data_IF_779828820750
#
_entry.id   IF_779828820750
#
_cell.length_a   1.000
_cell.length_b   1.000
_cell.length_c   1.000
_cell.angle_alpha   90.00
_cell.angle_beta   90.00
_cell.angle_gamma   90.00
#
_symmetry.space_group_name_H-M   'P 1'
#
loop_
_entity.id
_entity.type
_entity.pdbx_description
1 polymer ?
#
# COMPACT_ATOMS: atom_id res chain seq x y z
N UNK A 1 13.81 60.43 -56.91
CA UNK A 1 14.02 61.53 -56.19
C UNK A 1 12.90 62.22 -55.67
N UNK A 2 12.17 61.53 -54.76
CA UNK A 2 11.01 62.23 -53.73
C UNK A 2 11.01 61.65 -52.38
N UNK A 3 11.73 62.22 -51.36
CA UNK A 3 11.76 61.87 -49.72
C UNK A 3 10.15 61.77 -49.17
N UNK A 4 9.77 61.33 -48.62
CA UNK A 4 8.80 61.23 -47.80
C UNK A 4 8.82 60.86 -46.53
N UNK A 5 8.84 61.66 -45.82
CA UNK A 5 8.78 62.29 -44.10
C UNK A 5 7.45 61.39 -43.47
N UNK A 6 8.54 60.40 -42.57
CA UNK A 6 7.61 59.71 -41.41
C UNK A 6 6.90 60.51 -40.50
N UNK A 7 5.48 60.85 -39.83
CA UNK A 7 5.61 61.50 -38.52
C UNK A 7 5.57 61.02 -37.35
N UNK A 8 5.71 61.34 -36.65
CA UNK A 8 6.01 61.03 -34.88
C UNK A 8 4.80 60.53 -34.27
N UNK A 9 4.67 59.22 -33.40
CA UNK A 9 3.88 58.93 -32.70
C UNK A 9 3.15 60.07 -31.44
N UNK A 10 2.43 59.88 -30.73
CA UNK A 10 1.87 60.83 -30.06
C UNK A 10 1.72 59.77 -28.52
N UNK A 11 2.17 60.75 -27.59
CA UNK A 11 2.73 60.11 -26.18
C UNK A 11 1.61 59.43 -24.72
N UNK A 12 2.70 59.01 -24.68
CA UNK A 12 1.61 57.95 -23.58
C UNK A 12 1.56 58.39 -22.57
N UNK A 13 -0.17 57.88 -22.40
CA UNK A 13 -0.84 58.13 -21.01
C UNK A 13 -0.63 56.67 -19.91
N UNK A 14 0.01 57.67 -18.96
CA UNK A 14 -0.41 56.81 -18.27
C UNK A 14 -1.41 55.97 -17.29
N UNK A 15 -1.13 54.78 -17.47
CA UNK A 15 -2.25 53.96 -17.45
C UNK A 15 -1.82 53.30 -15.29
N UNK A 16 -3.37 53.91 -14.49
CA UNK A 16 -3.25 53.77 -13.54
C UNK A 16 -3.44 52.53 -12.83
N UNK A 17 -2.40 51.40 -11.99
CA UNK A 17 -2.35 50.69 -11.16
C UNK A 17 -3.64 50.39 -10.64
N UNK A 18 -4.33 49.43 -11.01
CA UNK A 18 -5.41 48.26 -10.21
C UNK A 18 -4.84 48.12 -9.05
N UNK A 19 -5.58 48.45 -7.62
CA UNK A 19 -4.86 47.29 -6.71
C UNK A 19 -4.92 46.00 -6.62
N UNK A 20 -3.66 45.18 -6.50
CA UNK A 20 -3.80 43.39 -6.32
C UNK A 20 -4.87 43.08 -5.11
N UNK A 21 -5.74 42.20 -5.62
CA UNK A 21 -6.54 41.48 -4.62
C UNK A 21 -5.52 40.66 -3.88
N UNK A 22 -5.71 40.38 -2.55
CA UNK A 22 -5.14 39.62 -0.94
C UNK A 22 -5.30 38.39 -1.57
N UNK A 23 -4.60 37.44 -1.09
CA UNK A 23 -4.42 36.27 -1.10
C UNK A 23 -5.21 35.87 -0.39
N UNK A 24 -7.03 35.23 -1.18
CA UNK A 24 -8.02 34.52 -0.89
C UNK A 24 -7.75 33.28 -0.03
N UNK A 25 -7.63 33.08 0.94
CA UNK A 25 -7.40 31.79 2.02
C UNK A 25 -8.16 30.47 1.30
N UNK A 26 -7.44 29.84 0.31
CA UNK A 26 -8.18 28.32 -0.23
C UNK A 26 -8.81 27.11 0.84
N UNK A 27 -9.81 27.57 1.55
CA UNK A 27 -10.32 27.27 2.46
C UNK A 27 -10.41 25.33 1.49
N UNK A 28 -9.77 24.76 1.74
CA UNK A 28 -9.98 22.99 1.32
C UNK A 28 -11.04 22.12 1.76
N UNK A 29 -12.26 22.58 0.61
CA UNK A 29 -13.33 21.63 1.30
C UNK A 29 -12.93 20.74 1.27
N UNK A 30 -12.96 20.06 2.65
CA UNK A 30 -12.90 18.79 3.03
C UNK A 30 -14.15 18.20 3.16
N UNK A 31 -14.36 17.15 1.67
CA UNK A 31 -16.06 17.06 1.70
C UNK A 31 -15.91 16.26 3.48
N UNK A 32 -17.46 16.44 3.93
CA UNK A 32 -17.39 15.24 4.77
C UNK A 32 -17.78 13.72 4.75
N UNK A 33 -16.69 13.47 4.95
CA UNK A 33 -17.43 11.89 4.64
C UNK A 33 -17.40 11.96 6.38
N UNK A 34 -18.62 10.87 6.38
CA UNK A 34 -19.23 10.51 7.50
C UNK A 34 -17.87 9.76 8.05
N UNK A 35 -17.72 9.89 9.63
CA UNK A 35 -16.36 9.15 9.94
C UNK A 35 -16.85 7.64 10.08
N UNK A 36 -16.01 6.55 9.56
CA UNK A 36 -16.48 5.07 9.95
C UNK A 36 -15.48 4.88 10.75
N UNK A 37 -16.39 3.35 11.58
CA UNK A 37 -15.18 2.64 12.40
C UNK A 37 -14.80 1.74 11.44
N UNK A 38 -13.58 1.39 11.65
CA UNK A 38 -12.75 0.36 10.52
C UNK A 38 -11.63 -0.39 11.41
N UNK A 39 -12.43 -1.98 11.27
CA UNK A 39 -11.34 -2.98 11.92
C UNK A 39 -10.39 -3.18 11.00
N UNK A 40 -9.02 -3.52 11.61
CA UNK A 40 -7.76 -3.01 10.99
C UNK A 40 -7.59 -4.80 11.13
N UNK A 41 -7.02 -5.65 9.98
CA UNK A 41 -6.77 -6.70 9.92
C UNK A 41 -4.86 -6.87 9.27
N UNK A 42 -4.01 -6.57 10.54
CA UNK A 42 -2.96 -6.42 9.79
C UNK A 42 -2.40 -7.35 9.00
N UNK A 43 -2.79 -8.82 9.32
CA UNK A 43 -2.47 -9.89 8.51
C UNK A 43 -1.42 -10.57 9.64
N UNK A 44 -1.08 -12.03 9.86
CA UNK A 44 0.27 -12.69 10.28
C UNK A 44 1.53 -12.12 10.11
N UNK A 45 2.13 -11.82 9.14
CA UNK A 45 3.71 -11.58 8.58
C UNK A 45 3.74 -10.23 8.67
N UNK A 46 2.80 -9.51 8.35
CA UNK A 46 2.38 -7.94 9.10
C UNK A 46 2.82 -7.67 10.39
N UNK A 47 1.77 -8.52 10.90
CA UNK A 47 1.89 -8.69 12.61
C UNK A 47 3.66 -8.75 13.28
N UNK A 48 3.80 -9.96 12.75
CA UNK A 48 5.01 -10.66 13.46
C UNK A 48 6.37 -9.90 12.68
N UNK A 49 6.33 -9.19 11.97
CA UNK A 49 7.70 -9.06 11.32
C UNK A 49 7.40 -7.34 10.57
N UNK A 50 6.57 -7.01 10.13
CA UNK A 50 6.29 -5.52 9.72
C UNK A 50 5.66 -4.99 10.27
N UNK A 51 5.39 -4.57 11.98
CA UNK A 51 4.23 -3.79 12.16
C UNK A 51 4.20 -2.48 11.83
N UNK A 52 5.15 -1.96 11.70
CA UNK A 52 5.24 -0.46 10.96
C UNK A 52 4.68 -0.19 9.74
N UNK A 53 4.27 -1.40 8.67
CA UNK A 53 2.86 -1.36 7.84
C UNK A 53 1.24 -1.14 8.65
N UNK A 54 1.38 -1.99 9.48
CA UNK A 54 -0.23 -1.79 10.69
C UNK A 54 -0.29 -0.48 10.64
N UNK A 55 1.12 -0.04 11.60
CA UNK A 55 0.93 1.38 11.93
C UNK A 55 0.90 2.60 11.32
N UNK A 56 1.42 2.45 9.80
CA UNK A 56 1.48 3.18 8.78
C UNK A 56 -0.79 3.54 8.14
N UNK A 57 -1.01 1.83 7.90
CA UNK A 57 -2.07 1.71 8.01
C UNK A 57 -3.13 2.78 8.54
N UNK A 58 -3.17 2.40 9.95
CA UNK A 58 -3.78 3.08 11.24
C UNK A 58 -3.90 4.96 11.06
N UNK A 59 -2.42 4.78 10.68
CA UNK A 59 -2.05 6.84 10.70
C UNK A 59 -2.74 7.32 9.28
N UNK A 60 -2.92 6.20 8.56
CA UNK A 60 -3.35 6.89 7.14
C UNK A 60 -4.81 7.41 7.71
N UNK A 61 -5.36 5.96 7.79
CA UNK A 61 -6.94 6.06 8.26
C UNK A 61 -7.39 7.26 9.43
N UNK A 62 -7.10 7.21 10.41
CA UNK A 62 -6.76 7.99 11.71
C UNK A 62 -6.32 9.76 11.10
N UNK A 63 -5.58 10.40 10.12
CA UNK A 63 -5.30 11.20 9.60
C UNK A 63 -6.68 11.81 8.47
N UNK A 64 -7.47 10.53 8.10
CA UNK A 64 -9.02 11.07 7.26
C UNK A 64 -10.40 11.04 8.43
N UNK A 65 -9.52 10.88 9.65
CA UNK A 65 -10.26 11.16 10.63
C UNK A 65 -11.68 9.96 11.01
N UNK A 66 -11.28 9.00 10.75
CA UNK A 66 -11.78 7.69 10.89
C UNK A 66 -11.31 7.23 12.06
N UNK A 67 -12.23 6.45 12.43
CA UNK A 67 -11.90 5.45 13.68
C UNK A 67 -11.31 4.07 13.71
N UNK A 68 -10.27 3.56 14.39
CA UNK A 68 -9.42 2.67 14.00
C UNK A 68 -9.73 1.52 15.26
N UNK A 69 -10.70 -0.07 14.83
CA UNK A 69 -10.56 -0.92 15.74
C UNK A 69 -9.90 -2.05 15.16
N UNK A 70 -9.01 -2.88 16.60
CA UNK A 70 -8.85 -3.85 16.00
C UNK A 70 -9.18 -4.97 16.85
N UNK A 71 -9.64 -6.19 16.08
CA UNK A 71 -10.51 -7.11 17.06
C UNK A 71 -9.71 -7.56 17.64
N UNK A 72 -10.05 -8.62 19.12
CA UNK A 72 -8.86 -9.19 19.75
C UNK A 72 -9.11 -10.40 19.08
N UNK A 73 -7.86 -11.32 19.27
CA UNK A 73 -7.76 -12.51 18.85
C UNK A 73 -7.90 -12.56 17.16
N UNK A 74 -7.61 -11.91 16.57
CA UNK A 74 -7.55 -12.35 15.41
C UNK A 74 -5.99 -12.72 15.15
N UNK A 75 -6.18 -13.89 13.92
CA UNK A 75 -4.41 -14.33 13.76
C UNK A 75 -4.28 -14.17 12.38
N UNK A 76 -4.38 -15.19 11.34
CA UNK A 76 -4.14 -15.58 10.22
C UNK A 76 -5.67 -15.23 9.13
N UNK A 77 -5.01 -15.58 8.12
CA UNK A 77 -5.95 -15.31 6.78
C UNK A 77 -6.02 -17.09 6.45
N UNK A 78 -5.39 -17.83 7.08
CA UNK A 78 -5.18 -19.40 6.55
C UNK A 78 -4.87 -19.42 4.92
N UNK A 79 -4.15 -18.81 4.12
CA UNK A 79 -3.85 -18.73 2.93
C UNK A 79 -2.63 -19.76 2.69
N UNK A 80 -1.98 -19.99 3.53
CA UNK A 80 -0.43 -21.01 3.39
C UNK A 80 -0.91 -22.20 3.89
N UNK A 81 -2.19 -22.18 4.44
CA UNK A 81 -2.63 -23.54 4.58
C UNK A 81 -3.33 -24.20 3.52
N UNK A 82 -4.31 -23.11 2.56
CA UNK A 82 -4.96 -23.69 1.58
C UNK A 82 -4.10 -23.95 0.44
N UNK A 83 -3.21 -23.12 0.24
CA UNK A 83 -2.26 -23.67 -0.96
C UNK A 83 -1.76 -24.77 -0.52
N UNK A 84 -1.10 -24.98 0.52
CA UNK A 84 -0.43 -26.31 0.87
C UNK A 84 -1.38 -27.50 0.93
N UNK A 85 -2.52 -27.40 0.85
CA UNK A 85 -3.67 -28.12 0.71
C UNK A 85 -3.97 -28.91 2.18
N UNK A 86 -3.92 -28.16 3.37
CA UNK A 86 -3.96 -28.75 4.48
C UNK A 86 -5.67 -27.63 4.98
N UNK A 87 -6.33 -27.96 4.53
CA UNK A 87 -7.95 -27.48 4.52
C UNK A 87 -8.85 -27.84 6.43
N UNK A 88 -8.00 -29.19 6.33
CA UNK A 88 -9.05 -29.26 7.72
C UNK A 88 -8.26 -28.38 9.00
N UNK A 89 -6.78 -27.85 8.99
CA UNK A 89 -6.26 -27.15 9.47
C UNK A 89 -6.24 -25.69 9.46
N UNK A 90 -6.76 -25.33 8.41
CA UNK A 90 -7.22 -23.72 7.88
C UNK A 90 -8.72 -23.76 8.79
N UNK A 91 -9.47 -24.50 8.94
CA UNK A 91 -10.73 -24.67 9.55
C UNK A 91 -10.87 -23.78 11.11
N UNK A 92 -10.11 -24.57 11.58
CA UNK A 92 -9.81 -23.74 12.60
C UNK A 92 -9.54 -22.32 13.15
N UNK A 93 -8.19 -21.74 12.11
CA UNK A 93 -7.78 -20.16 11.57
C UNK A 93 -9.59 -19.84 11.29
N UNK A 94 -9.92 -20.02 10.08
CA UNK A 94 -11.01 -19.30 9.92
C UNK A 94 -12.16 -19.37 10.70
N UNK A 95 -12.78 -20.49 11.37
CA UNK A 95 -13.46 -20.19 12.71
C UNK A 95 -13.08 -18.75 13.99
N UNK A 96 -11.96 -19.14 14.17
CA UNK A 96 -10.81 -17.82 15.09
C UNK A 96 -11.04 -16.11 14.48
N UNK A 97 -10.59 -16.68 13.26
CA UNK A 97 -10.95 -15.21 12.48
C UNK A 97 -12.26 -14.95 12.11
N UNK A 98 -13.10 -15.51 11.80
CA UNK A 98 -14.53 -15.49 12.12
C UNK A 98 -15.26 -14.90 13.35
N UNK A 99 -15.11 -15.68 14.08
CA UNK A 99 -15.29 -15.12 15.59
C UNK A 99 -14.54 -14.20 15.98
N UNK A 100 -13.97 -13.52 16.04
CA UNK A 100 -12.78 -12.20 16.72
C UNK A 100 -13.67 -10.91 15.32
N UNK A 101 -14.13 -11.33 14.39
CA UNK A 101 -14.81 -10.31 13.34
C UNK A 101 -15.99 -9.89 13.68
N UNK A 102 -17.12 -11.24 14.09
CA UNK A 102 -18.28 -11.14 14.53
C UNK A 102 -18.42 -10.32 16.04
N UNK A 103 -17.79 -10.76 16.73
CA UNK A 103 -17.49 -9.98 18.49
C UNK A 103 -16.98 -8.54 18.29
N UNK A 104 -16.67 -7.98 17.21
CA UNK A 104 -16.04 -7.19 17.09
C UNK A 104 -17.25 -5.67 15.96
N UNK A 105 -17.35 -4.52 17.00
CA UNK A 105 -18.52 -3.75 16.27
C UNK A 105 -17.33 -2.50 14.98
N UNK A 106 -17.98 -2.44 13.96
CA UNK A 106 -17.16 -2.41 13.05
C UNK A 106 -18.06 -2.02 11.32
N UNK A 107 -17.82 -0.79 10.61
CA UNK A 107 -18.50 -0.45 9.58
C UNK A 107 -17.88 -1.45 8.55
N UNK A 108 -16.53 -1.14 8.43
CA UNK A 108 -16.01 -1.84 7.68
C UNK A 108 -14.38 -2.38 7.51
N UNK A 109 -13.74 -3.40 7.08
CA UNK A 109 -12.39 -4.14 7.74
C UNK A 109 -11.47 -3.59 6.39
N UNK A 110 -10.20 -3.55 6.59
CA UNK A 110 -9.16 -2.91 5.74
C UNK A 110 -7.74 -4.04 6.22
N UNK A 111 -7.20 -4.80 5.27
CA UNK A 111 -5.93 -5.28 5.45
C UNK A 111 -5.11 -4.63 4.43
N UNK A 112 -3.87 -4.37 4.92
CA UNK A 112 -2.66 -4.23 3.46
C UNK A 112 -2.20 -5.37 3.15
N UNK A 113 -2.58 -6.28 2.26
CA UNK A 113 -2.45 -7.24 1.46
C UNK A 113 -3.74 -7.79 0.78
N UNK A 114 -3.28 -7.97 -0.57
CA UNK A 114 -4.46 -8.11 -1.15
C UNK A 114 -4.30 -9.49 -1.54
N UNK A 115 -3.17 -10.74 -1.16
CA UNK A 115 -3.52 -11.70 -0.91
C UNK A 115 -4.13 -12.38 0.08
N UNK A 116 -4.41 -11.72 1.74
CA UNK A 116 -5.18 -12.20 2.42
C UNK A 116 -6.67 -11.91 2.44
N UNK A 117 -6.80 -10.25 1.83
CA UNK A 117 -8.35 -10.39 1.52
C UNK A 117 -8.39 -11.15 0.27
N UNK A 118 -8.12 -11.95 -0.80
CA UNK A 118 -8.60 -12.83 -1.56
C UNK A 118 -8.83 -14.48 -0.70
N UNK A 119 -8.14 -14.54 0.27
CA UNK A 119 -8.27 -15.28 1.12
C UNK A 119 -9.30 -15.63 2.20
N UNK A 120 -10.23 -14.25 2.30
CA UNK A 120 -10.72 -14.29 3.18
C UNK A 120 -12.20 -13.76 2.21
N UNK A 121 -12.30 -13.74 1.31
CA UNK A 121 -13.24 -13.38 0.43
C UNK A 121 -13.74 -14.61 -0.16
N UNK A 122 -12.24 -16.10 -0.47
CA UNK A 122 -12.70 -16.86 -1.65
C UNK A 122 -12.90 -18.07 -0.94
N UNK A 123 -11.45 -17.77 -0.35
CA UNK A 123 -10.98 -19.49 0.75
C UNK A 123 -11.91 -19.61 1.77
N UNK A 124 -11.84 -18.98 2.82
CA UNK A 124 -12.24 -19.00 3.76
C UNK A 124 -14.24 -19.24 4.52
N UNK A 125 -15.05 -18.78 3.26
CA UNK A 125 -16.28 -19.49 3.14
C UNK A 125 -16.04 -21.00 2.72
N UNK A 126 -15.28 -21.20 1.47
CA UNK A 126 -15.12 -22.13 1.02
C UNK A 126 -14.94 -23.68 2.39
N UNK A 127 -13.86 -23.00 3.02
CA UNK A 127 -13.26 -23.72 4.02
C UNK A 127 -14.46 -24.64 5.03
N UNK A 128 -15.15 -23.65 5.59
CA UNK A 128 -16.10 -23.86 6.27
C UNK A 128 -17.28 -24.36 5.99
N UNK A 129 -17.46 -24.71 4.74
CA UNK A 129 -18.38 -25.00 3.41
C UNK A 129 -17.88 -26.55 4.06
N UNK A 130 -16.87 -26.63 3.52
CA UNK A 130 -15.98 -28.29 3.71
C UNK A 130 -15.61 -28.53 4.92
N UNK A 131 -15.88 -27.83 5.92
CA UNK A 131 -15.79 -28.50 7.26
C UNK A 131 -17.68 -28.95 7.96
N UNK A 132 -18.18 -28.55 6.64
CA UNK A 132 -19.67 -28.66 7.05
C UNK A 132 -20.48 -27.54 8.43
N UNK A 133 -19.97 -26.75 8.60
CA UNK A 133 -20.04 -25.71 8.96
C UNK A 133 -20.62 -24.78 8.25
N UNK A 134 -22.13 -24.61 7.56
CA UNK A 134 -23.13 -23.81 6.86
C UNK A 134 -22.81 -22.09 8.10
N UNK A 135 -22.99 -22.03 8.60
CA UNK A 135 -22.97 -20.99 9.87
C UNK A 135 -21.73 -20.00 9.58
N UNK A 136 -20.40 -20.75 9.72
CA UNK A 136 -19.80 -20.11 9.85
C UNK A 136 -19.53 -19.60 8.63
N UNK A 137 -19.42 -20.26 7.37
CA UNK A 137 -19.88 -20.09 6.25
C UNK A 137 -20.15 -18.54 5.77
N UNK A 138 -21.84 -18.83 6.37
CA UNK A 138 -22.55 -17.10 6.02
C UNK A 138 -22.04 -16.25 6.67
N UNK A 139 -21.41 -16.72 8.04
CA UNK A 139 -20.51 -15.08 8.85
C UNK A 139 -18.88 -14.50 8.11
N UNK A 140 -18.21 -16.01 7.61
CA UNK A 140 -17.42 -15.54 7.12
C UNK A 140 -17.33 -14.56 5.51
N UNK A 141 -18.54 -14.90 4.54
CA UNK A 141 -19.35 -14.10 3.67
C UNK A 141 -19.78 -13.05 3.93
N UNK A 142 -20.25 -12.68 4.52
CA UNK A 142 -20.99 -11.28 5.98
C UNK A 142 -19.61 -10.27 6.04
N UNK A 143 -18.21 -10.85 6.58
CA UNK A 143 -17.50 -10.31 7.20
C UNK A 143 -16.24 -9.75 5.75
N UNK A 144 -16.51 -11.07 4.99
CA UNK A 144 -15.55 -10.88 3.36
C UNK A 144 -16.25 -9.82 2.80
N UNK A 145 -17.30 -9.37 2.54
CA UNK A 145 -18.71 -8.76 1.96
C UNK A 145 -18.01 -6.72 2.37
N UNK A 146 -17.61 -7.04 3.12
CA UNK A 146 -17.53 -5.74 3.99
C UNK A 146 -15.70 -5.15 4.14
N UNK A 147 -14.93 -5.99 3.99
CA UNK A 147 -13.64 -6.46 3.78
C UNK A 147 -12.60 -5.36 2.44
N UNK A 148 -12.00 -4.55 2.62
CA UNK A 148 -10.86 -4.16 1.78
C UNK A 148 -9.80 -4.36 1.85
N UNK A 149 -9.10 -4.33 0.42
CA UNK A 149 -7.75 -4.27 0.24
C UNK A 149 -7.41 -2.53 0.32
N UNK A 150 -6.00 -2.23 0.81
CA UNK A 150 -6.13 -0.97 1.67
C UNK A 150 -5.91 0.64 0.17
N UNK A 151 -5.66 0.34 -0.75
CA UNK A 151 -6.21 0.92 -1.94
C UNK A 151 -7.38 1.27 -2.39
N UNK A 152 -8.28 -0.42 -2.69
CA UNK A 152 -9.58 -0.42 -2.54
C UNK A 152 -9.93 0.44 -1.58
N UNK A 153 -10.29 0.57 -0.44
CA UNK A 153 -10.16 1.40 0.45
C UNK A 153 -10.39 2.71 0.62
N UNK A 154 -9.03 2.92 0.35
CA UNK A 154 -9.05 4.17 -0.16
C UNK A 154 -9.87 4.94 -1.47
N UNK A 155 -9.51 4.52 -2.37
CA UNK A 155 -9.74 5.48 -3.84
C UNK A 155 -11.42 4.70 -3.92
N UNK A 156 -12.16 3.53 -3.89
CA UNK A 156 -13.55 3.26 -4.24
C UNK A 156 -14.77 3.49 -3.10
N UNK A 157 -13.87 3.57 -1.75
CA UNK A 157 -14.99 4.24 -0.73
C UNK A 157 -14.69 5.40 -0.05
N UNK A 158 -13.63 5.61 0.21
CA UNK A 158 -13.20 6.90 0.34
C UNK A 158 -12.64 7.82 -0.55
N UNK A 159 -12.70 7.81 -1.60
CA UNK A 159 -12.64 8.71 -2.52
C UNK A 159 -11.29 9.08 -3.18
N UNK A 160 -10.40 8.52 -2.08
CA UNK A 160 -9.07 9.34 -2.25
C UNK A 160 -7.72 8.81 -3.41
N UNK A 161 -8.05 9.79 -4.18
CA UNK A 161 -7.37 9.90 -5.66
C UNK A 161 -5.73 10.77 -5.52
N UNK A 162 -5.34 11.24 -4.52
CA UNK A 162 -4.37 12.39 -4.75
C UNK A 162 -3.59 11.96 -3.61
N UNK A 163 -2.86 11.35 -3.37
CA UNK A 163 -1.86 10.88 -1.56
C UNK A 163 -1.59 12.56 -1.18
N UNK A 164 -0.51 12.99 -2.14
CA UNK A 164 -0.22 14.80 -1.55
C UNK A 164 -1.47 15.56 -0.94
N UNK A 165 -2.18 15.69 -2.02
CA UNK A 165 -3.41 16.58 -1.34
C UNK A 165 -4.12 16.72 -0.31
N UNK A 166 -4.47 14.97 -0.15
CA UNK A 166 -5.75 14.11 0.48
C UNK A 166 -4.94 13.62 1.96
N UNK A 167 -3.94 13.07 1.77
CA UNK A 167 -3.16 12.38 3.05
C UNK A 167 -1.84 13.33 3.45
N UNK A 168 -1.27 14.56 2.52
CA UNK A 168 -0.26 15.22 2.67
C UNK A 168 1.16 14.13 2.34
N UNK A 169 0.96 13.46 1.93
CA UNK A 169 1.91 12.14 1.39
C UNK A 169 3.08 13.10 0.59
N UNK A 170 4.44 12.47 1.41
CA UNK A 170 5.65 13.20 0.55
C UNK A 170 6.88 12.00 0.81
N UNK A 171 7.28 11.91 -0.54
CA UNK A 171 8.39 10.60 -0.39
C UNK A 171 9.46 10.97 -1.25
N UNK A 172 10.82 11.97 -1.35
CA UNK A 172 11.09 12.34 -2.33
C UNK A 172 12.46 11.43 -2.81
N UNK A 173 12.04 9.99 -3.37
CA UNK A 173 12.96 8.83 -3.94
C UNK A 173 12.46 8.31 -5.00
N UNK A 174 13.44 7.88 -5.86
CA UNK A 174 13.01 7.00 -7.13
C UNK A 174 12.50 6.25 -6.80
N UNK A 175 11.34 5.45 -7.19
CA UNK A 175 10.58 4.14 -6.38
C UNK A 175 9.88 3.64 -7.81
N UNK A 176 10.11 2.17 -7.78
CA UNK A 176 9.41 1.03 -8.26
C UNK A 176 8.28 0.49 -8.25
N UNK A 177 7.65 0.04 -8.21
CA UNK A 177 6.03 -0.79 -7.71
C UNK A 177 5.98 -1.87 -8.10
N UNK A 178 6.05 -3.41 -7.39
CA UNK A 178 5.79 -4.47 -7.79
C UNK A 178 4.16 -5.08 -7.17
N UNK A 179 3.53 -4.82 -8.35
CA UNK A 179 2.02 -5.58 -7.92
C UNK A 179 1.83 -6.97 -7.80
N UNK A 180 1.60 -7.39 -7.04
CA UNK A 180 1.20 -8.79 -6.35
C UNK A 180 0.13 -9.78 -7.19
N UNK A 181 0.31 -10.71 -7.71
CA UNK A 181 -0.40 -11.47 -8.31
C UNK A 181 -1.53 -11.69 -8.20
N UNK A 182 -2.12 -11.58 -6.59
CA UNK A 182 -3.75 -11.75 -6.03
C UNK A 182 -4.45 -10.56 -6.23
N UNK A 183 -3.37 -9.45 -6.23
CA UNK A 183 -4.18 -8.10 -6.41
C UNK A 183 -4.71 -8.13 -7.80
N UNK A 184 -3.83 -8.22 -9.11
CA UNK A 184 -4.23 -7.81 -10.55
C UNK A 184 -4.96 -9.53 -10.83
N UNK A 185 -4.84 -10.36 -10.54
CA UNK A 185 -5.75 -11.42 -10.77
C UNK A 185 -6.92 -11.94 -10.21
N UNK A 186 -6.52 -11.97 -8.99
CA UNK A 186 -7.79 -12.15 -8.12
C UNK A 186 -8.92 -11.05 -7.79
N UNK A 187 -8.45 -9.70 -7.34
CA UNK A 187 -9.37 -8.83 -6.91
C UNK A 187 -8.89 -7.21 -7.85
N UNK A 188 -8.45 -7.78 -9.43
CA UNK A 188 -8.57 -6.35 -10.57
C UNK A 188 -8.41 -5.41 -9.51
N UNK A 189 -7.38 -5.44 -9.01
CA UNK A 189 -6.64 -3.77 -8.53
C UNK A 189 -6.73 -2.68 -9.46
N UNK A 190 -6.04 -3.75 -10.83
CA UNK A 190 -5.19 -2.70 -11.95
C UNK A 190 -4.03 -1.64 -11.50
N UNK A 191 -4.58 -0.61 -11.73
CA UNK A 191 -3.07 0.55 -11.65
C UNK A 191 -3.56 1.62 -10.31
N UNK A 192 -4.76 0.96 -9.51
CA UNK A 192 -4.73 1.79 -7.96
C UNK A 192 -3.66 1.57 -7.04
N UNK A 193 -2.74 1.06 -6.46
CA UNK A 193 -1.71 1.31 -6.03
C UNK A 193 -0.93 2.52 -6.76
N UNK A 194 -0.22 2.16 -8.32
CA UNK A 194 0.51 2.85 -8.58
C UNK A 194 -0.25 4.10 -9.04
N UNK A 195 -1.31 4.37 -9.07
CA UNK A 195 -1.46 5.61 -8.96
C UNK A 195 -1.80 6.72 -7.77
N UNK A 196 -1.86 5.90 -7.33
CA UNK A 196 -1.74 6.73 -5.40
C UNK A 196 -0.62 6.88 -5.66
N UNK A 197 0.71 6.00 -5.60
CA UNK A 197 1.73 6.40 -5.42
C UNK A 197 2.66 7.77 -6.14
N UNK A 198 1.94 7.74 -7.75
CA UNK A 198 2.15 8.67 -8.82
C UNK A 198 1.67 10.09 -8.17
N UNK A 199 1.15 10.08 -7.29
CA UNK A 199 0.61 11.05 -6.57
C UNK A 199 1.08 12.20 -5.55
N UNK A 200 1.86 10.90 -5.08
CA UNK A 200 2.99 11.12 -3.59
C UNK A 200 3.82 12.50 -4.31
N UNK A 201 4.06 13.42 -2.72
CA UNK A 201 4.45 14.65 -3.05
C UNK A 201 6.23 14.50 -3.20
N UNK A 202 7.07 14.54 -4.52
CA UNK A 202 8.47 14.64 -4.60
C UNK A 202 8.74 13.13 -5.23
N UNK A 203 7.74 11.77 -5.16
CA UNK A 203 7.98 10.76 -6.06
C UNK A 203 8.42 10.94 -7.22
N UNK A 204 9.78 9.87 -7.42
CA UNK A 204 10.33 9.94 -8.94
C UNK A 204 9.85 8.43 -9.18
N UNK A 205 8.97 8.36 -10.24
CA UNK A 205 7.83 6.85 -10.34
C UNK A 205 8.49 6.07 -11.51
N UNK A 206 9.24 5.28 -11.27
CA UNK A 206 9.89 4.12 -12.97
C UNK A 206 8.65 3.14 -13.12
N UNK A 207 8.49 3.13 -14.20
CA UNK A 207 7.57 1.60 -14.68
C UNK A 207 8.38 0.67 -14.25
N UNK A 208 7.82 -0.75 -13.73
CA UNK A 208 8.35 -1.56 -12.81
C UNK A 208 8.56 -2.77 -14.93
N UNK A 209 9.56 -3.15 -15.88
CA UNK A 209 9.38 -4.34 -16.67
C UNK A 209 8.80 -5.35 -16.00
N UNK A 210 8.09 -6.25 -17.13
CA UNK A 210 7.42 -7.51 -16.46
C UNK A 210 6.68 -7.11 -14.90
N UNK A 211 5.80 -5.49 -14.80
CA UNK A 211 4.78 -5.92 -14.08
C UNK A 211 4.40 -6.85 -13.23
N UNK A 212 3.70 -7.49 -14.40
CA UNK A 212 3.03 -9.13 -13.65
C UNK A 212 3.63 -10.04 -13.64
N UNK A 213 4.83 -10.52 -13.47
CA UNK A 213 6.05 -11.28 -13.09
C UNK A 213 5.84 -11.12 -11.70
N UNK A 214 5.77 -12.75 -11.40
CA UNK A 214 5.45 -12.95 -10.29
C UNK A 214 6.70 -12.98 -9.21
N UNK A 215 6.71 -12.77 -8.16
CA UNK A 215 7.81 -12.26 -6.94
C UNK A 215 8.43 -13.54 -6.58
N UNK A 216 7.91 -14.32 -6.97
CA UNK A 216 8.39 -16.24 -6.39
C UNK A 216 7.57 -16.60 -4.98
N UNK A 217 7.38 -15.73 -4.25
CA UNK A 217 7.06 -16.00 -3.05
C UNK A 217 6.37 -17.29 -2.92
N UNK A 218 4.76 -17.71 -3.40
CA UNK A 218 3.77 -18.28 -3.45
C UNK A 218 3.86 -19.08 -1.91
N UNK A 219 3.97 -18.63 -0.79
CA UNK A 219 3.69 -18.84 0.68
C UNK A 219 4.68 -20.38 0.94
N UNK A 220 4.40 -21.26 1.46
CA UNK A 220 5.05 -22.76 1.13
C UNK A 220 5.98 -22.77 -0.14
N UNK A 221 5.50 -22.54 -1.22
CA UNK A 221 6.47 -22.65 -2.71
C UNK A 221 7.59 -22.47 -2.33
N UNK A 222 8.16 -21.14 -1.86
CA UNK A 222 9.40 -20.69 -2.02
C UNK A 222 10.12 -21.67 -1.10
N UNK A 223 9.93 -22.37 0.11
CA UNK A 223 10.79 -23.33 0.58
C UNK A 223 10.59 -24.63 0.07
N UNK A 224 9.65 -25.08 -0.35
CA UNK A 224 9.10 -26.77 -0.80
C UNK A 224 9.72 -26.47 -2.42
N UNK A 225 9.97 -25.60 -3.13
CA UNK A 225 10.20 -25.06 -4.46
C UNK A 225 11.23 -24.23 -4.56
N UNK A 226 12.55 -24.41 -3.73
CA UNK A 226 13.33 -22.94 -3.71
C UNK A 226 14.10 -22.70 -4.55
N UNK A 227 14.66 -23.55 -5.78
CA UNK A 227 15.22 -23.86 -6.78
C UNK A 227 14.22 -22.68 -8.10
N UNK A 228 13.17 -22.92 -8.46
CA UNK A 228 12.01 -21.78 -8.77
C UNK A 228 12.04 -20.57 -8.36
N UNK A 229 11.53 -20.85 -7.32
CA UNK A 229 11.10 -19.73 -6.29
C UNK A 229 13.03 -18.45 -6.40
N UNK A 230 13.53 -19.32 -6.32
CA UNK A 230 14.96 -18.48 -6.82
C UNK A 230 15.32 -17.40 -7.79
N UNK A 231 14.86 -18.70 -8.57
CA UNK A 231 15.01 -17.72 -10.17
C UNK A 231 13.94 -17.22 -10.68
N UNK A 232 12.48 -17.02 -10.11
CA UNK A 232 11.48 -16.43 -10.51
C UNK A 232 12.28 -14.40 -9.81
N UNK A 233 12.26 -15.10 -8.51
CA UNK A 233 13.29 -13.51 -7.78
C UNK A 233 13.96 -13.01 -7.91
N UNK A 234 15.08 -13.55 -9.16
CA UNK A 234 16.58 -13.01 -9.42
C UNK A 234 15.49 -12.59 -10.96
N UNK A 235 15.10 -12.60 -11.81
CA UNK A 235 14.26 -11.94 -12.60
C UNK A 235 13.82 -11.16 -12.11
N UNK A 236 12.95 -10.94 -10.88
CA UNK A 236 12.48 -9.98 -10.53
C UNK A 236 13.19 -8.67 -10.13
N UNK A 237 14.34 -9.29 -9.30
CA UNK A 237 15.21 -8.19 -9.04
C UNK A 237 15.98 -7.02 -9.94
N UNK A 238 16.74 -8.37 -10.89
CA UNK A 238 17.67 -7.45 -12.50
C UNK A 238 16.19 -6.73 -12.97
N UNK A 239 14.88 -6.87 -12.74
CA UNK A 239 13.61 -5.91 -13.90
C UNK A 239 13.73 -4.37 -12.96
N UNK A 240 13.57 -4.92 -11.42
CA UNK A 240 13.93 -3.80 -10.24
C UNK A 240 15.39 -3.05 -10.96
N UNK A 241 16.62 -3.91 -11.14
CA UNK A 241 17.06 -2.85 -10.82
C UNK A 241 17.75 -1.96 -12.40
N UNK A 242 16.91 -2.91 -13.58
CA UNK A 242 17.10 -1.62 -14.74
C UNK A 242 16.08 -0.88 -14.93
N UNK A 243 15.28 -0.46 -13.72
CA UNK A 243 14.89 1.16 -13.68
C UNK A 243 15.49 1.83 -13.08
N UNK A 244 16.67 1.79 -12.62
CA UNK A 244 17.71 2.50 -11.53
C UNK A 244 16.53 2.78 -10.24
N UNK A 245 15.58 2.23 -9.43
CA UNK A 245 15.74 2.61 -8.43
C UNK A 245 15.98 1.85 -7.41
N UNK A 246 16.27 2.82 -6.47
CA UNK A 246 16.73 1.63 -5.18
C UNK A 246 15.63 1.43 -4.19
N UNK A 247 14.62 1.74 -4.67
CA UNK A 247 13.32 1.61 -3.59
C UNK A 247 12.48 0.59 -4.43
N UNK A 248 11.53 -0.26 -4.33
CA UNK A 248 10.59 -1.51 -4.96
C UNK A 248 9.35 -1.21 -3.65
N UNK A 249 8.48 -0.91 -4.33
CA UNK A 249 7.15 -0.33 -3.50
C UNK A 249 6.31 -1.94 -3.62
N UNK A 250 5.59 -2.46 -3.28
CA UNK A 250 4.40 -3.64 -3.02
C UNK A 250 3.16 -3.31 -2.31
N UNK A 251 2.29 -3.71 -2.39
CA UNK A 251 1.14 -3.92 -1.73
C UNK A 251 0.62 -5.27 -0.86
N UNK A 252 2.08 -6.20 -0.70
CA UNK A 252 1.85 -7.40 -0.30
C UNK A 252 3.10 -8.09 0.67
N UNK A 253 3.17 -8.01 1.63
CA UNK A 253 4.68 -7.77 2.53
C UNK A 253 5.68 -8.98 2.32
N UNK A 254 4.48 -10.51 2.01
CA UNK A 254 5.01 -11.34 1.78
C UNK A 254 5.76 -11.43 0.09
N UNK A 255 5.24 -11.01 -0.71
CA UNK A 255 6.15 -10.57 -1.96
C UNK A 255 7.39 -9.32 -1.54
N UNK A 256 7.50 -8.45 -1.11
CA UNK A 256 8.08 -7.48 -0.26
C UNK A 256 9.31 -8.05 0.26
N UNK A 257 9.15 -9.18 0.90
CA UNK A 257 10.15 -9.79 2.12
C UNK A 257 10.64 -10.60 1.10
N UNK A 258 10.70 -11.53 -0.01
CA UNK A 258 11.02 -12.47 -0.93
C UNK A 258 11.74 -11.86 -1.82
N UNK A 259 11.59 -10.75 -2.27
CA UNK A 259 12.19 -9.61 -3.10
C UNK A 259 13.43 -9.09 -2.35
N UNK A 260 13.19 -8.38 -1.04
CA UNK A 260 13.67 -7.86 -0.52
C UNK A 260 15.16 -8.68 0.58
N UNK A 261 14.89 -10.05 0.40
CA UNK A 261 15.83 -11.38 1.21
C UNK A 261 16.54 -11.09 -0.05
N UNK A 262 16.21 -11.52 -1.79
CA UNK A 262 16.96 -12.01 -2.67
C UNK A 262 18.12 -10.72 -3.10
N UNK A 263 17.36 -10.06 -3.29
CA UNK A 263 18.36 -8.27 -3.37
C UNK A 263 19.10 -8.24 -2.08
N UNK A 264 18.86 -8.34 -0.53
CA UNK A 264 19.92 -8.30 -0.18
C UNK A 264 21.34 -9.11 -0.19
N UNK A 265 20.71 -10.35 -0.53
CA UNK A 265 21.86 -11.84 -0.78
C UNK A 265 22.72 -11.55 -1.76
N UNK A 266 21.99 -10.71 -3.15
CA UNK A 266 23.05 -9.94 -4.42
C UNK A 266 23.61 -8.62 -4.08
N UNK A 267 23.54 -7.95 -2.85
CA UNK A 267 24.23 -6.98 -2.63
C UNK A 267 23.43 -5.70 -3.31
N UNK A 268 22.60 -5.54 -3.98
CA UNK A 268 21.63 -4.84 -4.76
C UNK A 268 21.81 -3.62 -4.90
N UNK A 269 21.76 -3.56 -3.12
CA UNK A 269 21.20 -1.84 -2.69
C UNK A 269 20.01 -1.79 -3.06
N UNK A 270 18.57 -2.69 -3.36
CA UNK A 270 17.07 -2.31 -3.34
C UNK A 270 17.09 -2.55 -2.14
N UNK A 271 15.93 -1.45 -1.36
CA UNK A 271 15.23 -1.62 -0.31
C UNK A 271 13.37 -1.63 -0.70
N UNK A 272 13.22 -2.43 0.19
CA UNK A 272 11.56 -2.93 0.11
C UNK A 272 10.66 -2.18 0.76
N UNK A 273 10.05 -1.70 0.54
CA UNK A 273 8.95 -0.65 1.33
C UNK A 273 7.61 -1.08 1.18
N UNK A 274 6.60 -1.40 1.86
CA UNK A 274 4.92 -0.88 1.81
C UNK A 274 4.43 -0.27 1.13
N UNK A 275 3.75 0.07 0.49
CA UNK A 275 3.22 1.72 -0.37
C UNK A 275 2.46 2.08 0.71
N UNK A 276 1.87 1.62 1.85
CA UNK A 276 1.35 2.33 3.00
C UNK A 276 2.31 3.31 3.92
N UNK A 277 3.10 2.86 3.87
CA UNK A 277 4.55 3.55 4.34
C UNK A 277 4.95 4.57 3.88
N UNK A 278 4.94 4.33 2.47
CA UNK A 278 4.93 5.48 1.84
C UNK A 278 4.19 7.03 1.93
N UNK A 279 2.58 5.95 1.50
CA UNK A 279 1.55 7.10 1.74
C UNK A 279 1.22 7.70 3.25
N UNK A 280 1.68 7.12 3.93
CA UNK A 280 1.75 7.42 5.39
C UNK A 280 2.97 9.04 5.50
N UNK A 281 3.87 8.56 5.31
CA UNK A 281 5.35 9.22 5.42
C UNK A 281 4.91 11.34 4.60
N UNK A 282 5.01 12.09 5.63
CA UNK A 282 4.99 13.13 4.82
C UNK A 282 5.98 14.12 5.59
N UNK A 283 5.95 15.22 5.41
CA UNK A 283 7.70 16.51 5.49
C UNK A 283 7.95 16.67 7.10
N UNK A 284 6.61 16.57 7.74
CA UNK A 284 6.81 16.37 9.11
C UNK A 284 6.94 15.28 9.76
N UNK A 285 7.11 14.03 9.30
CA UNK A 285 7.11 12.60 9.63
C UNK A 285 7.85 11.83 8.26
N UNK A 286 8.76 11.92 7.84
CA UNK A 286 9.39 11.11 6.94
C UNK A 286 9.42 9.59 6.90
N UNK A 287 9.25 9.11 5.84
CA UNK A 287 9.87 7.70 6.33
C UNK A 287 11.22 7.74 6.16
N UNK A 288 12.06 6.76 6.83
CA UNK A 288 13.17 6.70 7.17
C UNK A 288 13.71 5.17 6.16
N UNK A 289 14.53 5.19 5.18
CA UNK A 289 14.83 4.28 4.52
C UNK A 289 16.12 3.89 4.62
N UNK A 290 16.72 2.43 5.04
CA UNK A 290 17.97 2.22 4.88
C UNK A 290 19.18 2.65 3.99
N UNK A 291 19.78 3.38 4.12
CA UNK A 291 20.22 4.38 3.16
C UNK A 291 20.62 5.75 3.56
N UNK A 292 19.16 5.87 3.78
CA UNK A 292 19.58 7.94 4.55
C UNK A 292 20.33 7.81 5.86
N UNK A 293 20.95 6.84 6.57
CA UNK A 293 20.91 6.96 8.54
C UNK A 293 22.42 7.53 7.89
N UNK A 294 22.96 8.64 7.53
CA UNK A 294 24.09 9.45 8.22
C UNK A 294 24.37 9.08 9.53
N UNK A 295 25.54 7.90 9.81
CA UNK A 295 26.15 7.26 10.95
C UNK A 295 26.21 8.77 11.68
N UNK A 296 25.27 8.96 12.93
CA UNK A 296 25.48 9.99 13.83
C UNK A 296 26.24 8.50 14.81
N UNK A 297 27.46 8.39 15.24
CA UNK A 297 27.71 7.70 15.94
C UNK A 297 27.60 7.94 17.44
N UNK A 298 26.65 6.16 17.86
CA UNK A 298 26.54 6.47 19.72
C UNK A 298 26.85 4.96 19.81
N UNK A 299 28.11 4.65 19.72
CA UNK A 299 28.20 3.27 20.54
C UNK A 299 27.68 3.25 21.55
N UNK A 300 26.88 2.48 22.06
CA UNK A 300 26.35 1.65 23.33
C UNK A 300 27.08 0.16 23.69
N UNK A 301 28.58 0.33 24.00
CA UNK A 301 29.12 -1.02 24.46
C UNK A 301 28.38 -1.45 25.36
N UNK A 302 27.95 -3.09 25.39
CA UNK A 302 26.98 -3.55 26.28
C UNK A 302 28.21 -4.49 27.04
N UNK A 303 28.51 -3.84 28.00
CA UNK A 303 29.34 -4.44 29.65
C UNK A 303 28.42 -5.56 30.31
#
# INVERSE_FOLDING_TARGET
MTSATRPSPPGAAQAAQAPTPAPTSAQTATSAHTALRIAIFPTCIVDAMYPRVAEATVRILERLGHEVVFPPQQTCCSQMHVNSGYFADAYDIVRNHVKAFSDCDYDVAVAPSASCVVSLQHQQPDIARRAGDPACASAAEAIAGRTFELSKLLIDVLGITDAAAQLGSYFPHRVTFHSSCHGLRHMKLGTRQSDLLRTVAGIDYAELPGLEDCCGFGGTFSFKNAGTSGAMTADKVAAIQSTGASICAGGDVSCLMNIGGAAQKQKTGITTVHFAEILASTRENPLQVSGDVAVSGGGRSCA
#
